data_IF_167145961490
#
_entry.id   IF_167145961490
#
_cell.length_a   1.000
_cell.length_b   1.000
_cell.length_c   1.000
_cell.angle_alpha   90.00
_cell.angle_beta   90.00
_cell.angle_gamma   90.00
#
_symmetry.space_group_name_H-M   'P 1'
#
loop_
_entity.id
_entity.type
_entity.pdbx_description
1 polymer ?
#
# COMPACT_ATOMS: atom_id res chain seq x y z
N UNK A 1 9.42 -26.30 4.99
CA UNK A 1 9.73 -25.42 6.38
C UNK A 1 11.39 -24.88 6.20
N UNK A 2 11.54 -23.73 6.12
CA UNK A 2 13.18 -23.81 6.07
C UNK A 2 13.40 -22.70 7.67
N UNK A 3 14.31 -22.98 7.85
CA UNK A 3 14.89 -22.73 9.72
C UNK A 3 15.60 -21.27 9.25
N UNK A 4 15.87 -20.37 10.39
CA UNK A 4 16.51 -18.97 10.25
C UNK A 4 17.86 -19.84 10.53
N UNK A 5 18.68 -19.63 9.35
CA UNK A 5 20.19 -19.90 9.24
C UNK A 5 20.87 -18.50 8.89
N UNK A 6 21.01 -17.80 10.69
CA UNK A 6 21.95 -17.00 10.45
C UNK A 6 23.23 -16.89 10.83
N UNK A 7 24.01 -16.16 11.13
CA UNK A 7 25.51 -16.42 11.16
C UNK A 7 25.77 -17.00 12.44
N UNK A 8 26.37 -17.86 12.94
CA UNK A 8 26.20 -18.75 14.29
C UNK A 8 26.87 -17.83 15.33
N UNK A 9 27.96 -16.92 14.74
CA UNK A 9 28.45 -15.86 16.07
C UNK A 9 27.70 -14.49 17.14
N UNK A 10 26.33 -14.79 16.19
CA UNK A 10 25.23 -13.88 16.83
C UNK A 10 23.90 -14.19 16.82
N UNK A 11 23.50 -15.47 16.64
CA UNK A 11 22.89 -16.37 17.22
C UNK A 11 22.22 -16.46 18.56
N UNK A 12 24.05 -16.46 19.24
CA UNK A 12 23.71 -17.15 20.80
C UNK A 12 23.68 -15.75 21.53
N UNK A 13 23.04 -14.19 20.88
CA UNK A 13 23.41 -13.41 22.09
C UNK A 13 21.59 -13.02 22.32
N UNK A 14 20.70 -13.43 21.39
CA UNK A 14 19.32 -13.09 21.74
C UNK A 14 18.82 -14.21 22.54
N UNK A 15 18.21 -14.58 23.54
CA UNK A 15 18.15 -15.30 23.98
C UNK A 15 16.30 -15.71 23.68
N UNK A 16 15.40 -15.04 22.95
CA UNK A 16 14.41 -15.08 22.56
C UNK A 16 14.52 -14.74 21.00
N UNK A 17 13.30 -15.30 19.89
CA UNK A 17 13.15 -15.25 18.78
C UNK A 17 11.64 -15.07 19.07
N UNK A 18 11.01 -13.69 18.37
CA UNK A 18 9.77 -13.72 17.73
C UNK A 18 10.12 -14.06 16.48
N UNK A 19 8.56 -14.89 16.36
CA UNK A 19 7.93 -15.11 14.69
C UNK A 19 7.25 -14.24 14.41
N UNK A 20 7.01 -13.60 13.47
CA UNK A 20 6.45 -13.09 12.67
C UNK A 20 5.56 -13.07 11.32
N UNK A 21 4.35 -14.00 11.21
CA UNK A 21 3.88 -14.16 10.38
C UNK A 21 3.29 -13.61 9.40
N UNK A 22 3.22 -14.25 7.62
CA UNK A 22 2.31 -13.34 6.69
C UNK A 22 0.85 -12.72 6.94
N UNK A 23 0.54 -11.51 6.79
CA UNK A 23 -0.63 -11.06 7.55
C UNK A 23 -2.08 -12.12 6.95
N UNK A 24 -2.81 -12.86 7.81
CA UNK A 24 -3.81 -13.55 7.57
C UNK A 24 -4.74 -12.17 6.96
N UNK A 25 -5.94 -12.70 6.53
CA UNK A 25 -7.37 -12.24 5.75
C UNK A 25 -7.61 -10.62 6.46
N UNK A 26 -8.28 -11.18 7.70
CA UNK A 26 -8.61 -10.01 9.25
C UNK A 26 -7.24 -9.03 8.72
N UNK A 27 -5.66 -9.35 8.94
CA UNK A 27 -4.65 -8.37 9.13
C UNK A 27 -5.00 -7.73 7.77
N UNK A 28 -5.06 -8.09 6.75
CA UNK A 28 -4.82 -7.33 5.23
C UNK A 28 -6.55 -6.20 4.91
N UNK A 29 -7.53 -6.83 5.48
CA UNK A 29 -8.38 -5.88 6.07
C UNK A 29 -8.28 -4.57 7.08
N UNK A 30 -7.87 -4.82 7.94
CA UNK A 30 -7.03 -3.57 8.98
C UNK A 30 -5.95 -3.01 8.33
N UNK A 31 -4.62 -3.64 7.66
CA UNK A 31 -4.14 -3.00 7.19
C UNK A 31 -4.39 -2.07 6.18
N UNK A 32 -5.16 -2.44 4.96
CA UNK A 32 -6.07 -1.51 4.24
C UNK A 32 -6.62 -0.14 4.47
N UNK A 33 -7.54 -0.81 5.34
CA UNK A 33 -8.36 0.09 6.54
C UNK A 33 -7.49 1.15 6.81
N UNK A 34 -6.45 0.76 7.74
CA UNK A 34 -5.30 2.03 8.37
C UNK A 34 -4.68 2.48 7.25
N UNK A 35 -4.16 2.26 6.06
CA UNK A 35 -3.23 2.39 5.10
C UNK A 35 -4.09 3.65 4.24
N UNK A 36 -5.73 2.84 3.87
CA UNK A 36 -6.42 3.92 3.38
C UNK A 36 -6.60 5.24 4.18
N UNK A 37 -6.98 5.43 5.49
CA UNK A 37 -7.62 6.30 6.55
C UNK A 37 -6.16 7.14 6.76
N UNK A 38 -4.85 6.49 6.69
CA UNK A 38 -3.48 7.59 6.57
C UNK A 38 -3.22 8.38 5.12
N UNK A 39 -4.51 7.73 4.57
CA UNK A 39 -3.99 8.34 2.56
C UNK A 39 -5.13 9.49 3.02
N UNK A 40 -6.05 9.11 3.48
CA UNK A 40 -7.24 10.48 3.68
C UNK A 40 -6.78 11.79 4.21
N UNK A 41 -6.31 11.11 5.20
CA UNK A 41 -6.10 12.70 6.34
C UNK A 41 -4.77 13.02 6.50
N UNK A 42 -3.43 11.84 6.22
CA UNK A 42 -2.29 12.82 6.61
C UNK A 42 -2.29 12.04 7.78
N UNK A 43 -1.29 12.70 8.48
CA UNK A 43 -0.56 11.97 9.67
C UNK A 43 -1.47 12.50 10.99
N UNK A 44 -2.46 12.83 10.93
CA UNK A 44 -3.49 13.18 12.02
C UNK A 44 -4.82 13.86 11.45
N UNK A 45 -5.48 13.34 10.26
CA UNK A 45 -6.64 13.49 10.33
C UNK A 45 -7.98 12.54 10.73
N UNK A 46 -9.04 13.23 10.75
CA UNK A 46 -10.24 12.39 11.30
C UNK A 46 -11.41 11.64 10.37
N UNK A 47 -11.00 11.59 9.01
CA UNK A 47 -11.91 11.34 8.36
C UNK A 47 -12.29 9.72 8.51
N UNK A 48 -13.41 9.09 8.08
CA UNK A 48 -13.82 7.74 8.18
C UNK A 48 -13.13 7.62 6.89
N UNK A 49 -13.18 6.27 6.64
CA UNK A 49 -12.85 5.60 5.29
C UNK A 49 -14.20 5.21 5.00
N UNK A 50 -14.83 6.04 3.14
CA UNK A 50 -16.15 5.68 3.34
C UNK A 50 -16.62 3.91 3.63
N UNK A 51 -17.85 3.96 3.62
CA UNK A 51 -18.64 2.73 4.02
C UNK A 51 -18.93 2.30 2.67
N UNK A 52 -18.81 2.71 1.24
CA UNK A 52 -19.29 2.20 0.11
C UNK A 52 -17.58 1.38 -0.25
N UNK A 53 -16.78 2.04 0.11
CA UNK A 53 -15.02 1.85 0.03
C UNK A 53 -15.07 -0.04 0.31
N UNK A 54 -14.88 -0.42 -1.00
CA UNK A 54 -14.67 -1.96 -0.96
C UNK A 54 -13.19 -2.59 -0.30
N UNK A 55 -13.10 -2.55 0.82
CA UNK A 55 -11.73 -3.26 1.18
C UNK A 55 -11.84 -5.08 1.20
N UNK A 56 -13.05 -5.50 1.09
CA UNK A 56 -13.00 -7.01 1.12
C UNK A 56 -12.11 -7.32 0.06
N UNK A 57 -12.39 -6.66 -1.29
CA UNK A 57 -12.38 -7.58 -2.15
C UNK A 57 -10.64 -7.15 -2.52
N UNK A 58 -9.97 -5.45 -1.87
CA UNK A 58 -8.90 -5.13 -1.70
C UNK A 58 -7.79 -6.39 -0.77
N UNK A 59 -8.75 -6.61 -0.05
CA UNK A 59 -7.86 -7.73 1.23
C UNK A 59 -7.86 -9.37 0.44
N UNK A 60 -8.74 -9.62 -0.60
CA UNK A 60 -8.58 -11.01 -1.72
C UNK A 60 -7.56 -10.82 -2.27
N UNK A 61 -7.48 -9.54 -3.10
CA UNK A 61 -6.23 -9.43 -4.00
C UNK A 61 -4.66 -9.81 -3.67
N UNK A 62 -4.56 -9.06 -2.81
CA UNK A 62 -3.43 -9.00 -1.97
C UNK A 62 -3.06 -10.10 -0.96
N UNK A 63 -3.78 -11.35 -1.38
CA UNK A 63 -2.95 -12.74 -0.26
C UNK A 63 -1.65 -12.82 -0.80
N UNK A 64 -1.06 -13.13 -0.17
CA UNK A 64 0.29 -13.60 -0.15
C UNK A 64 1.25 -12.35 0.01
N UNK A 65 0.88 -11.06 0.20
CA UNK A 65 1.38 -10.20 -0.06
C UNK A 65 1.83 -9.69 1.78
N UNK A 66 3.40 -8.98 2.14
CA UNK A 66 3.33 -8.55 3.26
C UNK A 66 3.26 -7.24 3.37
N UNK A 67 2.64 -6.74 4.79
CA UNK A 67 2.28 -5.47 5.45
C UNK A 67 2.93 -3.98 4.15
N UNK A 68 4.52 -4.52 3.98
CA UNK A 68 5.23 -3.27 3.03
C UNK A 68 4.91 -3.25 1.54
N UNK A 69 4.54 -4.76 1.48
CA UNK A 69 3.74 -4.27 -0.05
C UNK A 69 2.94 -3.76 0.02
N UNK A 70 1.60 -3.99 0.79
CA UNK A 70 0.54 -3.36 0.60
C UNK A 70 0.38 -1.62 0.66
N UNK A 71 1.46 -1.68 1.92
CA UNK A 71 1.77 -0.06 2.20
C UNK A 71 2.19 0.53 0.86
N UNK A 72 3.21 0.03 -0.34
CA UNK A 72 3.84 0.54 -1.12
C UNK A 72 2.83 0.17 -2.41
N UNK A 73 2.07 -0.52 -2.57
CA UNK A 73 0.99 -0.50 -3.65
C UNK A 73 0.54 0.67 -3.15
N UNK A 74 0.12 1.22 -2.08
CA UNK A 74 -1.10 2.58 -1.90
C UNK A 74 -0.28 3.70 -2.36
N UNK A 75 1.50 3.58 -2.32
CA UNK A 75 2.04 4.57 -2.62
C UNK A 75 1.69 5.01 -4.00
N UNK A 76 2.23 4.20 -4.97
CA UNK A 76 2.06 3.50 -6.42
C UNK A 76 0.93 4.52 -6.91
N UNK A 77 -0.76 4.51 -6.50
CA UNK A 77 -1.34 4.63 -7.26
C UNK A 77 -1.62 6.30 -7.09
N UNK A 78 -0.94 7.16 -5.82
CA UNK A 78 -1.12 8.38 -5.46
C UNK A 78 -0.19 9.06 -6.26
N UNK A 79 1.08 8.39 -6.85
CA UNK A 79 1.78 8.68 -8.16
C UNK A 79 1.62 8.79 -9.57
N UNK A 80 0.08 7.42 -9.77
CA UNK A 80 -0.10 7.26 -11.09
C UNK A 80 -1.35 8.62 -11.07
N UNK A 81 -1.84 8.42 -9.56
CA UNK A 81 -2.86 10.09 -9.93
C UNK A 81 -2.52 11.37 -9.89
N UNK A 82 -1.51 11.67 -9.71
CA UNK A 82 -0.71 12.71 -9.97
C UNK A 82 -0.05 12.45 -11.60
N UNK A 83 0.36 11.81 -11.69
CA UNK A 83 0.56 11.80 -13.49
C UNK A 83 -0.68 11.98 -14.31
N UNK A 84 -1.93 11.89 -13.89
CA UNK A 84 -2.98 12.10 -14.92
C UNK A 84 -3.51 13.36 -14.93
N UNK A 85 -3.06 14.23 -13.68
CA UNK A 85 -2.94 16.01 -13.94
C UNK A 85 -2.40 16.70 -14.62
N UNK A 86 -1.55 16.02 -15.64
CA UNK A 86 -0.56 17.08 -15.94
C UNK A 86 -0.86 16.95 -17.47
N UNK A 87 -2.13 16.18 -17.89
CA UNK A 87 -2.38 16.10 -19.47
C UNK A 87 -3.61 16.27 -19.84
N UNK A 88 -3.94 17.39 -20.01
CA UNK A 88 -5.53 18.19 -20.60
C UNK A 88 -5.22 19.45 -20.78
N UNK A 89 -4.99 20.19 -22.02
CA UNK A 89 -4.74 21.41 -22.70
C UNK A 89 -3.81 21.43 -23.43
N UNK A 90 -3.52 21.56 -24.50
CA UNK A 90 -4.27 22.91 -25.44
C UNK A 90 -4.35 21.83 -27.09
N UNK A 91 -6.11 22.08 -27.02
CA UNK A 91 -6.94 22.02 -28.94
C UNK A 91 -7.23 23.36 -29.34
N UNK A 92 -6.30 23.63 -30.36
CA UNK A 92 -6.71 25.30 -31.20
C UNK A 92 -5.64 26.13 -31.17
N UNK A 93 -5.06 25.76 -32.37
CA UNK A 93 -4.69 27.09 -33.88
C UNK A 93 -4.22 26.29 -35.06
N UNK A 94 -5.60 26.11 -35.88
CA UNK A 94 -5.64 26.91 -36.80
C UNK A 94 -5.11 26.98 -38.57
N UNK A 95 -5.63 26.58 -39.25
CA UNK A 95 -5.46 26.72 -40.71
C UNK A 95 -5.22 28.16 -40.73
N UNK A 96 -3.99 28.29 -41.81
CA UNK A 96 -3.68 28.59 -42.54
C UNK A 96 -2.91 27.89 -44.07
N UNK A 97 -2.89 28.63 -45.11
CA UNK A 97 -2.30 28.11 -46.61
C UNK A 97 -1.64 29.13 -46.59
N UNK A 98 -0.47 28.73 -47.43
CA UNK A 98 0.33 29.85 -48.52
C UNK A 98 0.53 28.76 -49.86
#
# INVERSE_FOLDING_TARGET
>A
MQIFTGEPEKQGFFEKFLFFPYPCYPDRVMLWKHFVKKCLNGEGGKKAVPDNFDISSLAHISEGYSAGAIYKARKKEKEDAKKKEEGGGDDKKGKKKK
#
